data_IF_418931493141
#
_entry.id   IF_418931493141
#
_cell.length_a   1.000
_cell.length_b   1.000
_cell.length_c   1.000
_cell.angle_alpha   90.00
_cell.angle_beta   90.00
_cell.angle_gamma   90.00
#
_symmetry.space_group_name_H-M   'P 1'
#
loop_
_entity.id
_entity.type
_entity.pdbx_description
1 polymer ?
#
# COMPACT_ATOMS: atom_id res chain seq x y z
N UNK A 1 22.57 -32.35 5.27
CA UNK A 1 22.91 -30.81 4.95
C UNK A 1 23.74 -30.30 4.31
N UNK A 2 24.26 -30.10 3.37
CA UNK A 2 25.42 -29.83 2.48
C UNK A 2 25.86 -28.16 2.74
N UNK A 3 26.46 -27.99 3.57
CA UNK A 3 26.63 -26.40 3.82
C UNK A 3 27.57 -26.13 2.36
N UNK A 4 27.21 -25.06 1.65
CA UNK A 4 27.30 -24.39 0.36
C UNK A 4 28.33 -23.30 0.88
N UNK A 5 29.61 -23.74 0.85
CA UNK A 5 30.94 -22.05 1.00
C UNK A 5 30.30 -21.46 -0.07
N UNK A 6 30.26 -20.14 0.82
CA UNK A 6 29.65 -19.07 -0.14
C UNK A 6 31.54 -18.48 -0.04
N UNK A 7 32.00 -17.82 -1.51
CA UNK A 7 33.24 -17.22 -1.50
C UNK A 7 33.16 -15.94 -1.32
N UNK A 8 34.07 -15.34 -0.72
CA UNK A 8 34.08 -13.72 -0.38
C UNK A 8 33.57 -12.76 -1.33
N UNK A 9 33.41 -13.04 -2.41
CA UNK A 9 34.09 -12.58 -4.29
C UNK A 9 31.83 -12.69 -4.65
N UNK A 10 31.70 -13.82 -3.83
CA UNK A 10 29.61 -14.38 -4.20
C UNK A 10 29.20 -13.15 -2.65
N UNK A 11 29.64 -13.07 -1.74
CA UNK A 11 29.20 -12.64 0.01
C UNK A 11 29.45 -11.28 -0.56
N UNK A 12 30.21 -10.42 -1.22
CA UNK A 12 30.38 -8.84 -1.76
C UNK A 12 29.11 -8.64 -2.57
N UNK A 13 29.22 -9.86 -3.40
CA UNK A 13 28.10 -9.18 -4.74
C UNK A 13 26.50 -9.18 -4.18
N UNK A 14 26.26 -10.13 -3.03
CA UNK A 14 25.22 -10.48 -2.60
C UNK A 14 24.86 -9.27 -1.46
N UNK A 15 25.83 -8.59 -0.93
CA UNK A 15 25.39 -7.75 -0.61
C UNK A 15 25.51 -6.19 -1.23
N UNK A 16 26.30 -5.92 -2.39
CA UNK A 16 25.92 -5.17 -3.29
C UNK A 16 24.69 -5.09 -3.79
N UNK A 17 23.71 -6.37 -3.96
CA UNK A 17 22.51 -6.51 -4.32
C UNK A 17 21.47 -6.01 -3.44
N UNK A 18 22.05 -6.21 -2.42
CA UNK A 18 21.76 -5.90 -1.15
C UNK A 18 20.66 -4.41 -0.89
N UNK A 19 21.92 -4.25 -0.79
CA UNK A 19 22.47 -2.51 -1.21
C UNK A 19 21.45 -1.66 -1.82
N UNK A 20 21.37 -2.56 -3.17
CA UNK A 20 20.17 -1.95 -4.28
C UNK A 20 18.97 -2.03 -4.25
N UNK A 21 19.25 -3.46 -3.49
CA UNK A 21 16.89 -3.41 -3.44
C UNK A 21 16.70 -2.86 -2.43
N UNK A 22 17.68 -2.41 -1.04
CA UNK A 22 17.09 -1.77 -0.05
C UNK A 22 16.98 -0.08 -0.78
N UNK A 23 17.95 0.56 -1.66
CA UNK A 23 18.06 1.23 -2.28
C UNK A 23 16.16 1.56 -3.48
N UNK A 24 16.27 0.65 -3.71
CA UNK A 24 15.38 0.60 -5.19
C UNK A 24 13.68 0.42 -3.65
N UNK A 25 14.11 0.08 -3.18
CA UNK A 25 12.31 -0.30 -2.23
C UNK A 25 12.14 1.28 -1.18
N UNK A 26 13.33 2.10 -0.81
CA UNK A 26 12.98 3.04 -0.40
C UNK A 26 13.06 4.28 -1.48
N UNK A 27 13.03 4.24 -2.84
CA UNK A 27 12.29 4.91 -4.19
C UNK A 27 11.42 4.76 -4.46
N UNK A 28 10.79 3.51 -3.95
CA UNK A 28 9.27 3.03 -4.57
C UNK A 28 8.00 3.62 -3.04
N UNK A 29 8.57 3.16 -2.23
CA UNK A 29 8.22 4.25 -0.98
C UNK A 29 7.70 5.76 -0.76
N UNK A 30 8.98 6.03 -1.75
CA UNK A 30 8.82 7.97 -1.54
C UNK A 30 7.84 8.18 -2.64
N UNK A 31 7.88 6.99 -3.84
CA UNK A 31 7.00 7.44 -5.03
C UNK A 31 5.65 7.06 -4.54
N UNK A 32 5.24 6.00 -3.79
CA UNK A 32 3.34 6.00 -3.34
C UNK A 32 3.39 6.88 -2.24
N UNK A 33 4.29 7.43 -1.24
CA UNK A 33 3.59 8.66 -0.51
C UNK A 33 3.43 10.14 -1.24
N UNK A 34 4.59 10.16 -2.18
CA UNK A 34 4.31 11.09 -3.28
C UNK A 34 2.94 11.07 -4.12
N UNK A 35 2.61 9.91 -4.39
CA UNK A 35 0.93 9.87 -4.89
C UNK A 35 0.17 10.09 -4.24
N UNK A 36 0.28 9.93 -2.54
CA UNK A 36 -0.92 9.89 -1.66
C UNK A 36 -1.05 11.04 -1.60
N UNK A 37 0.11 12.08 -1.50
CA UNK A 37 0.19 13.61 -1.04
C UNK A 37 -1.13 14.40 -2.19
N UNK A 38 -0.14 13.52 -3.67
CA UNK A 38 -1.35 14.20 -4.86
C UNK A 38 -2.72 14.34 -4.91
N UNK A 39 -2.86 13.02 -4.56
CA UNK A 39 -4.30 12.64 -4.65
C UNK A 39 -5.44 12.64 -3.41
N UNK A 40 -4.66 13.37 -2.41
CA UNK A 40 -5.22 13.83 -1.09
C UNK A 40 -5.25 15.64 -1.04
N UNK A 41 -4.65 16.54 -2.40
CA UNK A 41 -4.36 17.85 -2.52
C UNK A 41 -5.10 17.96 -3.87
N UNK A 42 -5.69 16.72 -4.59
CA UNK A 42 -6.69 16.99 -5.89
C UNK A 42 -7.70 16.92 -5.05
N UNK A 43 -8.10 16.01 -4.14
CA UNK A 43 -9.58 15.63 -3.17
C UNK A 43 -9.61 16.95 -2.37
N UNK A 44 -8.76 17.92 -1.89
CA UNK A 44 -9.10 19.21 -0.93
C UNK A 44 -9.51 19.96 -2.19
N UNK A 45 -9.01 20.42 -2.92
CA UNK A 45 -9.41 21.56 -4.09
C UNK A 45 -11.07 20.90 -4.08
N UNK A 46 -11.39 19.75 -4.94
CA UNK A 46 -12.55 19.26 -5.26
C UNK A 46 -13.41 19.66 -4.05
N UNK A 47 -13.14 19.19 -2.77
CA UNK A 47 -14.22 19.70 -1.64
C UNK A 47 -14.60 21.56 -1.57
N UNK A 48 -13.35 21.88 -1.96
CA UNK A 48 -13.18 23.22 -2.00
C UNK A 48 -14.24 23.87 -3.36
N UNK A 49 -14.50 22.71 -3.98
CA UNK A 49 -15.62 23.34 -5.06
C UNK A 49 -14.71 23.89 -6.63
N UNK A 50 -13.42 22.84 -7.02
CA UNK A 50 -13.25 22.79 -7.99
C UNK A 50 -13.91 22.08 -9.20
N UNK A 51 -13.85 22.76 -9.95
CA UNK A 51 -15.03 22.12 -11.68
C UNK A 51 -13.49 21.28 -12.14
N UNK A 52 -14.01 19.86 -12.16
CA UNK A 52 -13.31 18.87 -12.81
C UNK A 52 -13.86 18.81 -14.24
N UNK A 53 -12.72 19.63 -15.01
CA UNK A 53 -12.96 19.12 -16.71
C UNK A 53 -12.11 18.06 -16.95
N UNK A 54 -12.61 17.09 -17.57
CA UNK A 54 -12.13 15.83 -17.88
C UNK A 54 -12.84 14.88 -19.15
N UNK A 55 -12.25 14.47 -19.79
CA UNK A 55 -13.02 13.76 -20.92
C UNK A 55 -13.14 12.28 -20.61
N UNK A 56 -12.70 11.89 -19.15
CA UNK A 56 -12.95 10.81 -18.35
C UNK A 56 -14.07 10.87 -17.10
N UNK A 57 -14.69 10.04 -17.01
CA UNK A 57 -15.72 10.07 -16.17
C UNK A 57 -14.98 9.80 -14.52
N UNK A 58 -15.13 11.08 -13.77
CA UNK A 58 -14.52 11.25 -12.54
C UNK A 58 -15.68 11.27 -11.38
N UNK A 59 -15.34 10.06 -10.56
CA UNK A 59 -16.37 9.92 -9.00
C UNK A 59 -15.35 9.99 -8.03
N UNK A 60 -15.71 10.98 -7.01
CA UNK A 60 -15.25 10.58 -5.49
C UNK A 60 -16.25 9.41 -5.16
N UNK A 61 -15.31 8.53 -4.31
CA UNK A 61 -15.83 7.19 -3.72
C UNK A 61 -15.36 6.99 -2.33
N UNK A 62 -16.28 6.97 -1.06
CA UNK A 62 -15.77 6.26 0.13
C UNK A 62 -15.26 5.24 -0.16
N UNK A 63 -14.32 4.47 0.58
CA UNK A 63 -13.85 3.66 0.42
C UNK A 63 -13.70 3.11 1.75
N UNK A 64 -14.28 2.38 2.39
CA UNK A 64 -13.86 1.44 3.92
C UNK A 64 -13.04 0.11 3.70
N UNK A 65 -11.88 -0.19 4.34
CA UNK A 65 -11.26 -0.76 4.54
C UNK A 65 -10.55 -1.54 5.70
N UNK A 66 -10.73 -2.92 5.88
CA UNK A 66 -10.40 -3.18 7.27
C UNK A 66 -8.93 -3.92 6.79
N UNK A 67 -7.98 -2.76 6.73
CA UNK A 67 -6.85 -3.91 6.47
C UNK A 67 -5.97 -3.25 7.78
N UNK A 68 -5.76 -4.18 8.36
CA UNK A 68 -5.16 -3.79 10.06
C UNK A 68 -3.74 -5.06 10.10
N UNK A 69 -2.95 -3.73 10.35
CA UNK A 69 -1.66 -4.58 10.32
C UNK A 69 -1.19 -6.18 11.58
N UNK A 70 -2.09 -6.23 12.07
CA UNK A 70 -2.25 -7.31 12.96
C UNK A 70 -2.97 -8.31 12.94
N UNK A 71 -3.81 -8.64 11.79
CA UNK A 71 -4.91 -9.47 11.17
C UNK A 71 -3.98 -10.61 10.62
N UNK A 72 -2.53 -10.83 9.96
CA UNK A 72 -1.92 -11.94 9.62
C UNK A 72 -1.06 -12.91 11.13
N UNK A 73 -0.77 -11.71 12.01
CA UNK A 73 -0.06 -12.09 13.18
C UNK A 73 -1.49 -13.00 13.96
N UNK A 74 -2.63 -12.25 14.29
CA UNK A 74 -3.61 -13.11 14.51
C UNK A 74 -4.26 -14.58 14.23
N UNK A 75 -4.33 -14.60 13.41
CA UNK A 75 -4.87 -15.67 12.28
C UNK A 75 -3.93 -16.70 12.35
N UNK A 76 -2.57 -16.49 12.75
CA UNK A 76 -1.57 -17.58 13.28
C UNK A 76 -1.55 -18.37 14.90
N UNK A 77 -2.16 -16.72 15.85
CA UNK A 77 -2.38 -17.49 17.22
C UNK A 77 -2.85 -17.60 17.70
N UNK A 78 -4.16 -17.29 17.15
CA UNK A 78 -5.84 -18.10 17.85
C UNK A 78 -6.62 -18.21 16.82
N UNK A 79 -6.19 -18.35 15.38
CA UNK A 79 -6.63 -18.87 14.65
C UNK A 79 -7.74 -18.16 13.86
N UNK A 80 -8.17 -18.46 12.34
CA UNK A 80 -8.40 -17.54 11.56
C UNK A 80 -9.53 -17.12 11.93
N UNK A 81 -10.72 -18.02 12.39
CA UNK A 81 -12.32 -17.91 12.48
C UNK A 81 -12.23 -16.88 13.83
N UNK A 82 -11.49 -17.01 14.73
CA UNK A 82 -11.25 -15.98 15.91
C UNK A 82 -10.72 -14.44 15.72
N UNK A 83 -10.33 -14.78 14.52
CA UNK A 83 -9.58 -13.42 14.17
C UNK A 83 -10.48 -12.57 13.26
N UNK A 84 -11.41 -13.40 11.96
CA UNK A 84 -12.49 -12.80 11.44
C UNK A 84 -13.29 -12.16 12.34
N UNK A 85 -13.60 -12.98 13.42
CA UNK A 85 -14.32 -12.12 14.98
C UNK A 85 -14.18 -10.85 14.89
N UNK A 86 -13.10 -10.74 15.61
CA UNK A 86 -11.78 -9.66 15.76
C UNK A 86 -12.46 -8.40 15.09
N UNK A 87 -12.04 -8.97 13.07
CA UNK A 87 -12.17 -7.94 12.48
C UNK A 87 -13.64 -7.61 12.45
N UNK A 88 -14.37 -8.60 12.51
CA UNK A 88 -15.54 -7.84 11.90
C UNK A 88 -16.41 -6.65 13.21
N UNK A 89 -15.67 -6.37 14.33
CA UNK A 89 -15.86 -5.80 15.60
C UNK A 89 -14.78 -4.57 15.24
N UNK A 90 -13.64 -4.48 14.67
CA UNK A 90 -12.78 -3.55 14.57
C UNK A 90 -13.35 -2.46 13.29
N UNK A 91 -13.50 -1.13 14.18
CA UNK A 91 -13.63 -0.05 13.25
C UNK A 91 -12.85 -0.41 11.78
N UNK A 92 -14.08 0.28 10.35
CA UNK A 92 -13.03 0.39 9.37
C UNK A 92 -12.10 1.75 9.21
N UNK A 93 -10.77 1.19 8.27
CA UNK A 93 -10.63 2.49 8.11
C UNK A 93 -11.18 3.44 6.90
N UNK A 94 -11.57 4.62 7.03
CA UNK A 94 -12.66 5.37 5.73
C UNK A 94 -11.35 5.94 4.92
N UNK A 95 -11.59 6.09 3.55
CA UNK A 95 -10.67 6.61 2.61
C UNK A 95 -11.64 7.30 1.19
N UNK A 96 -11.13 8.79 1.39
CA UNK A 96 -11.76 9.31 0.55
C UNK A 96 -11.16 8.85 -0.71
N UNK A 97 -11.61 8.70 -2.34
CA UNK A 97 -10.83 8.42 -3.19
C UNK A 97 -11.28 8.78 -4.57
N UNK A 98 -10.38 9.22 -5.50
CA UNK A 98 -10.42 9.61 -6.89
C UNK A 98 -10.59 8.81 -7.47
N UNK A 99 -11.74 8.22 -8.27
CA UNK A 99 -11.63 7.20 -9.42
C UNK A 99 -11.74 7.98 -11.09
N UNK A 100 -10.75 7.75 -11.80
CA UNK A 100 -11.08 7.55 -12.87
C UNK A 100 -11.20 6.88 -13.74
N UNK A 101 -12.24 6.69 -14.28
CA UNK A 101 -12.96 5.39 -15.60
C UNK A 101 -12.31 5.82 -16.78
N UNK A 102 -11.21 5.35 -17.23
CA UNK A 102 -11.07 4.92 -18.62
C UNK A 102 -12.80 4.91 -19.79
N UNK A 103 -12.67 5.95 -20.62
CA UNK A 103 -14.05 6.06 -21.46
C UNK A 103 -13.95 4.76 -22.66
N UNK A 104 -14.73 3.83 -22.28
CA UNK A 104 -14.95 2.71 -23.29
C UNK A 104 -15.32 3.06 -23.98
#
# INVERSE_FOLDING_TARGET
MTKTAITDRELEHLLALRRAYDAQKRRLEMAENALVELENSLLSQIEAGATVISRHAVQIKTVERRNVPWKSVCAEVIGAEATEAILANTPPSVSRRLLVKEAA
#
